data_IF_633799654866
#
_entry.id   IF_633799654866
#
_cell.length_a   1.000
_cell.length_b   1.000
_cell.length_c   1.000
_cell.angle_alpha   90.00
_cell.angle_beta   90.00
_cell.angle_gamma   90.00
#
_symmetry.space_group_name_H-M   'P 1'
#
loop_
_entity.id
_entity.type
_entity.pdbx_description
1 polymer ?
#
# COMPACT_ATOMS: atom_id res chain seq x y z
N UNK A 1 -4.98 -22.37 -2.08
CA UNK A 1 -3.90 -21.70 -2.51
C UNK A 1 -4.48 -20.65 -3.63
N UNK A 2 -3.26 -19.37 -2.64
CA UNK A 2 -4.26 -17.84 -3.52
C UNK A 2 -3.41 -17.96 -4.44
N UNK A 3 -4.33 -17.95 -5.86
CA UNK A 3 -4.02 -18.11 -7.35
C UNK A 3 -4.00 -16.86 -8.36
N UNK A 4 -4.49 -15.67 -7.38
CA UNK A 4 -4.49 -14.64 -8.65
C UNK A 4 -3.70 -13.26 -8.01
N UNK A 5 -3.24 -12.16 -8.72
CA UNK A 5 -2.61 -10.84 -8.06
C UNK A 5 -3.91 -10.25 -7.47
N UNK A 6 -5.00 -9.99 -7.77
CA UNK A 6 -6.22 -9.25 -6.68
C UNK A 6 -5.86 -10.39 -5.38
N UNK A 7 -5.92 -11.73 -5.58
CA UNK A 7 -5.78 -12.19 -4.13
C UNK A 7 -4.70 -11.74 -3.09
N UNK A 8 -3.49 -11.98 -3.74
CA UNK A 8 -2.34 -11.39 -3.18
C UNK A 8 -2.53 -10.06 -2.60
N UNK A 9 -2.93 -9.34 -3.06
CA UNK A 9 -3.29 -7.86 -2.48
C UNK A 9 -4.26 -7.89 -1.45
N UNK A 10 -5.44 -8.58 -1.32
CA UNK A 10 -6.32 -8.80 -0.31
C UNK A 10 -5.74 -9.14 0.82
N UNK A 11 -4.99 -10.57 0.50
CA UNK A 11 -4.20 -10.76 1.35
C UNK A 11 -2.89 -9.89 2.22
N UNK A 12 -2.67 -9.19 1.41
CA UNK A 12 -1.28 -8.44 2.00
C UNK A 12 -1.75 -7.25 3.17
N UNK A 13 -3.20 -6.47 2.85
CA UNK A 13 -3.86 -5.86 3.26
C UNK A 13 -4.39 -6.31 5.32
N UNK A 14 -4.82 -7.83 4.58
CA UNK A 14 -5.00 -8.65 5.84
C UNK A 14 -3.60 -8.87 6.63
N UNK A 15 -2.78 -9.24 6.04
CA UNK A 15 -1.18 -9.37 6.47
C UNK A 15 -0.58 -8.14 7.43
N UNK A 16 -0.93 -7.48 6.68
CA UNK A 16 -0.33 -6.03 7.34
C UNK A 16 -1.39 -5.74 8.37
N UNK A 17 -2.74 -5.39 8.07
CA UNK A 17 -3.87 -5.63 9.60
C UNK A 17 -3.04 -6.54 10.96
N UNK A 18 -2.99 -7.95 9.97
CA UNK A 18 -2.82 -8.45 11.74
C UNK A 18 -1.21 -8.76 11.94
N UNK A 19 -0.43 -7.93 11.28
CA UNK A 19 0.85 -8.36 11.89
C UNK A 19 1.44 -7.11 13.09
N UNK A 20 1.52 -7.96 13.93
CA UNK A 20 2.11 -7.32 15.62
C UNK A 20 3.41 -7.07 15.94
N UNK A 21 3.93 -6.48 16.88
CA UNK A 21 3.35 -4.66 17.19
C UNK A 21 3.29 -4.07 15.97
N UNK A 22 2.44 -3.08 15.92
CA UNK A 22 2.76 -2.02 15.48
C UNK A 22 2.39 -0.84 16.08
N UNK A 23 3.43 0.11 16.44
CA UNK A 23 3.29 1.23 17.00
C UNK A 23 2.27 2.42 16.40
N UNK A 24 1.55 2.42 17.73
CA UNK A 24 0.55 3.47 17.04
C UNK A 24 -0.44 3.29 15.90
N UNK A 25 -0.40 2.18 15.17
CA UNK A 25 -0.92 1.10 13.99
C UNK A 25 -2.60 0.68 15.00
N UNK A 26 -3.37 0.34 14.12
CA UNK A 26 -3.90 -0.83 14.51
C UNK A 26 -3.41 -2.31 14.02
N UNK A 27 -3.46 -3.18 15.08
CA UNK A 27 -2.48 -4.03 15.16
C UNK A 27 -3.58 -5.49 15.29
N UNK A 28 -3.20 -6.84 15.72
CA UNK A 28 -4.05 -7.77 16.22
C UNK A 28 -4.31 -7.84 17.76
N UNK A 29 -3.58 -6.89 18.48
CA UNK A 29 -3.74 -7.16 19.82
C UNK A 29 -4.01 -5.35 20.37
N UNK A 30 -4.38 -4.59 19.22
CA UNK A 30 -4.15 -3.14 19.80
C UNK A 30 -5.15 -2.57 18.61
N UNK A 31 -5.34 -1.26 19.32
CA UNK A 31 -6.36 -0.23 18.02
C UNK A 31 -5.29 0.57 17.56
N UNK A 32 -3.86 0.41 18.43
CA UNK A 32 -2.76 1.64 18.31
C UNK A 32 -3.64 3.22 18.89
N UNK A 33 -3.55 4.18 18.19
CA UNK A 33 -4.22 5.37 18.34
C UNK A 33 -5.27 5.76 17.74
N UNK A 34 -6.11 4.45 17.93
CA UNK A 34 -7.38 4.62 16.94
C UNK A 34 -8.37 3.98 18.28
N UNK A 35 -9.90 4.76 17.68
CA UNK A 35 -10.90 4.64 18.89
C UNK A 35 -12.06 4.27 18.08
N UNK A 36 -12.26 4.27 17.03
CA UNK A 36 -13.20 3.93 15.79
C UNK A 36 -12.66 2.99 14.39
N UNK A 37 -11.95 2.27 15.12
CA UNK A 37 -11.01 0.85 14.25
C UNK A 37 -10.54 0.00 14.84
N UNK A 38 -11.14 -1.19 14.22
CA UNK A 38 -10.65 -2.33 15.07
C UNK A 38 -9.70 -3.18 13.84
N UNK A 39 -8.95 -4.38 14.55
CA UNK A 39 -8.09 -5.18 13.10
C UNK A 39 -9.24 -5.88 12.75
N UNK A 40 -10.70 -6.37 13.29
CA UNK A 40 -11.79 -7.00 12.85
C UNK A 40 -12.84 -5.97 11.53
N UNK A 41 -12.52 -4.77 11.71
CA UNK A 41 -12.76 -3.70 10.71
C UNK A 41 -12.17 -3.54 9.63
N UNK A 42 -10.52 -3.51 10.41
CA UNK A 42 -9.77 -4.07 8.91
C UNK A 42 -9.76 -5.27 7.90
N UNK A 43 -9.90 -5.86 8.74
CA UNK A 43 -10.09 -7.43 7.83
C UNK A 43 -11.27 -7.27 6.94
N UNK A 44 -12.48 -6.88 7.35
CA UNK A 44 -13.53 -6.48 6.86
C UNK A 44 -13.61 -5.51 5.48
N UNK A 45 -12.89 -4.83 5.86
CA UNK A 45 -12.67 -3.58 4.80
C UNK A 45 -11.55 -4.13 3.98
N UNK A 46 -10.11 -4.96 3.73
CA UNK A 46 -9.49 -5.66 3.14
C UNK A 46 -10.32 -6.73 2.56
N UNK A 47 -11.20 -7.22 3.06
CA UNK A 47 -12.20 -8.20 1.84
C UNK A 47 -12.84 -7.48 1.03
N UNK A 48 -13.54 -6.70 1.55
CA UNK A 48 -14.39 -5.83 0.56
C UNK A 48 -14.00 -5.24 -0.57
N UNK A 49 -12.42 -5.35 -1.00
CA UNK A 49 -11.70 -4.76 -1.77
C UNK A 49 -11.13 -5.97 -3.27
N UNK A 50 -12.08 -7.25 -2.66
CA UNK A 50 -11.43 -7.89 -3.38
C UNK A 50 -11.99 -7.75 -4.82
N UNK A 51 -13.01 -7.74 -5.34
CA UNK A 51 -14.07 -7.12 -6.64
C UNK A 51 -13.33 -5.63 -7.10
N UNK A 52 -12.73 -5.16 -6.26
CA UNK A 52 -11.91 -4.04 -7.01
C UNK A 52 -10.33 -4.26 -7.37
N UNK A 53 -9.42 -4.72 -7.16
CA UNK A 53 -8.36 -5.55 -7.10
C UNK A 53 -8.66 -6.56 -8.39
N UNK A 54 -9.74 -7.06 -8.59
CA UNK A 54 -9.86 -7.70 -9.77
C UNK A 54 -10.77 -7.11 -10.98
N UNK A 55 -10.68 -6.22 -10.59
CA UNK A 55 -11.37 -4.88 -11.72
C UNK A 55 -10.26 -4.52 -12.40
N UNK A 56 -9.06 -3.93 -10.82
CA UNK A 56 -7.98 -3.61 -11.55
C UNK A 56 -6.85 -4.66 -12.57
N UNK A 57 -7.12 -5.93 -12.30
CA UNK A 57 -6.21 -6.90 -12.85
C UNK A 57 -6.71 -6.58 -14.36
N UNK A 58 -8.23 -6.64 -14.54
CA UNK A 58 -8.81 -7.22 -15.96
C UNK A 58 -8.60 -5.88 -16.70
N UNK A 59 -8.82 -4.70 -16.14
CA UNK A 59 -8.55 -3.74 -17.04
C UNK A 59 -7.58 -3.01 -17.46
N UNK A 60 -6.52 -3.52 -16.62
CA UNK A 60 -4.76 -3.49 -16.77
C UNK A 60 -4.09 -4.32 -17.61
N UNK A 61 -4.79 -5.74 -17.60
CA UNK A 61 -4.48 -6.72 -18.50
C UNK A 61 -3.85 -6.77 -19.92
N UNK A 62 -2.38 -6.51 -20.07
CA UNK A 62 -1.98 -5.89 -21.52
C UNK A 62 -2.43 -4.82 -21.84
N UNK A 63 -2.99 -3.86 -21.47
CA UNK A 63 -3.58 -2.38 -21.87
C UNK A 63 -2.27 -1.58 -21.74
N UNK A 64 -2.24 -0.29 -22.82
CA UNK A 64 -1.23 0.54 -22.68
C UNK A 64 -1.15 1.50 -21.53
N UNK A 65 -0.11 2.10 -21.12
CA UNK A 65 0.01 3.24 -20.00
C UNK A 65 -0.07 4.41 -20.43
N UNK A 66 -1.37 4.95 -20.37
CA UNK A 66 -2.12 5.83 -20.77
C UNK A 66 -2.84 6.87 -20.20
N UNK A 67 -3.54 7.95 -20.38
CA UNK A 67 -4.80 8.44 -19.56
C UNK A 67 -5.89 7.63 -19.46
N UNK A 68 -6.46 7.10 -20.52
CA UNK A 68 -7.83 6.14 -20.98
C UNK A 68 -7.27 4.90 -19.30
N UNK A 69 -6.50 4.27 -19.67
CA UNK A 69 -6.38 3.39 -18.48
C UNK A 69 -6.37 4.45 -17.15
N UNK A 70 -5.37 5.14 -17.05
CA UNK A 70 -5.61 6.29 -15.66
C UNK A 70 -6.66 6.35 -15.16
N UNK A 71 -7.45 7.09 -16.42
CA UNK A 71 -8.74 7.89 -16.22
C UNK A 71 -9.95 6.07 -15.39
N UNK A 72 -9.81 4.91 -15.52
CA UNK A 72 -10.62 3.82 -15.73
C UNK A 72 -9.92 3.64 -14.42
N UNK A 73 -8.68 2.96 -13.87
CA UNK A 73 -7.93 2.76 -13.04
C UNK A 73 -8.46 3.45 -11.53
N UNK A 74 -8.72 5.14 -12.53
CA UNK A 74 -9.17 5.97 -11.00
C UNK A 74 -10.49 5.62 -10.86
N UNK A 75 -11.52 5.49 -11.81
CA UNK A 75 -12.52 5.46 -11.45
C UNK A 75 -13.02 4.55 -10.54
N UNK A 76 -12.39 3.42 -10.89
CA UNK A 76 -12.01 1.85 -9.96
C UNK A 76 -12.03 2.02 -8.42
N UNK A 77 -10.87 3.27 -8.33
CA UNK A 77 -10.17 3.80 -7.02
C UNK A 77 -11.27 4.31 -6.24
N UNK A 78 -11.64 5.13 -7.10
CA UNK A 78 -13.26 6.35 -5.93
C UNK A 78 -14.27 4.90 -6.04
N UNK A 79 -14.70 4.05 -7.02
CA UNK A 79 -15.79 3.69 -6.14
C UNK A 79 -15.37 2.42 -5.00
N UNK A 80 -13.88 1.89 -4.80
CA UNK A 80 -13.01 1.39 -3.88
C UNK A 80 -13.04 1.84 -2.75
N UNK A 81 -12.86 3.26 -2.63
CA UNK A 81 -13.20 4.22 -1.74
C UNK A 81 -14.52 4.57 -0.79
N UNK A 82 -15.55 4.19 -1.83
CA UNK A 82 -16.70 4.26 -1.32
C UNK A 82 -17.16 2.71 -0.98
N UNK A 83 -16.92 1.67 -1.63
CA UNK A 83 -17.27 0.45 -0.93
C UNK A 83 -16.63 0.10 0.39
N UNK A 84 -14.91 0.91 0.46
CA UNK A 84 -14.56 1.01 1.75
C UNK A 84 -15.17 0.98 2.70
N UNK A 85 -15.85 2.83 2.56
CA UNK A 85 -16.58 3.89 3.39
C UNK A 85 -17.59 2.92 3.97
N UNK A 86 -18.29 2.53 2.62
CA UNK A 86 -19.90 1.79 3.34
C UNK A 86 -19.38 0.43 4.22
N UNK A 87 -18.64 -0.12 4.00
CA UNK A 87 -18.11 -1.26 4.54
C UNK A 87 -17.76 -1.09 6.05
N UNK A 88 -17.39 0.29 6.36
CA UNK A 88 -16.73 0.45 7.86
C UNK A 88 -17.59 1.72 8.47
N UNK A 89 -18.41 2.04 7.79
CA UNK A 89 -19.26 3.29 8.63
C UNK A 89 -19.12 4.01 8.43
N UNK A 90 -17.91 5.00 7.96
CA UNK A 90 -17.51 5.87 7.10
C UNK A 90 -16.28 5.99 7.73
N UNK A 91 -15.73 4.98 7.95
CA UNK A 91 -14.18 5.36 8.87
C UNK A 91 -13.05 4.91 7.73
N UNK A 92 -12.16 5.72 7.72
CA UNK A 92 -11.29 5.78 6.40
C UNK A 92 -10.19 4.03 7.38
N UNK A 93 -10.07 3.20 6.91
CA UNK A 93 -9.08 2.14 6.76
C UNK A 93 -7.66 1.87 6.04
N UNK A 94 -8.31 1.93 4.77
CA UNK A 94 -7.75 1.55 3.30
C UNK A 94 -7.66 2.73 2.12
N UNK A 95 -7.61 3.77 2.68
CA UNK A 95 -7.63 4.94 1.29
C UNK A 95 -6.29 4.69 0.82
N UNK A 96 -5.66 5.22 1.22
CA UNK A 96 -4.07 5.01 0.81
C UNK A 96 -3.33 3.93 0.26
N UNK A 97 -4.12 2.55 0.77
CA UNK A 97 -3.55 1.60 0.07
C UNK A 97 -4.38 0.74 -1.09
N UNK A 98 -5.56 1.60 -0.90
CA UNK A 98 -6.31 1.64 -2.47
C UNK A 98 -5.39 2.38 -3.39
N UNK A 99 -5.26 3.65 -3.93
CA UNK A 99 -4.14 4.24 -4.24
C UNK A 99 -2.88 3.31 -4.40
N UNK A 100 -2.01 3.05 -3.45
CA UNK A 100 -0.38 2.48 -3.68
C UNK A 100 -0.78 1.22 -4.51
N UNK A 101 -1.51 0.05 -3.69
CA UNK A 101 -1.45 -1.26 -4.25
C UNK A 101 -2.47 -0.98 -5.79
N UNK A 102 -3.43 -0.19 -5.81
CA UNK A 102 -4.10 -0.56 -6.76
C UNK A 102 -3.33 -0.08 -8.38
N UNK A 103 -2.07 1.18 -8.32
CA UNK A 103 -1.24 1.44 -8.76
C UNK A 103 -0.34 0.23 -9.43
N UNK A 104 -0.17 -0.40 -8.22
CA UNK A 104 1.30 -1.51 -8.18
C UNK A 104 0.54 -2.99 -9.05
N UNK A 105 -0.98 -3.02 -8.91
CA UNK A 105 -1.73 -4.26 -9.09
C UNK A 105 -1.87 -3.99 -10.76
N UNK A 106 -2.03 -2.84 -11.14
CA UNK A 106 -2.56 -2.24 -12.61
C UNK A 106 -1.06 -2.41 -13.16
N UNK A 107 0.11 -1.81 -12.54
CA UNK A 107 1.44 -2.33 -13.57
C UNK A 107 2.12 -3.44 -13.57
N UNK A 108 1.72 -4.38 -12.55
CA UNK A 108 2.06 -6.29 -12.91
C UNK A 108 0.99 -6.51 -13.35
N UNK A 109 -0.70 -6.08 -13.81
CA UNK A 109 -1.27 -6.45 -14.86
C UNK A 109 -0.64 -6.34 -15.87
N UNK A 110 -0.13 -5.34 -16.50
CA UNK A 110 0.15 -4.79 -17.78
C UNK A 110 0.99 -5.57 -17.98
N UNK A 111 2.37 -5.90 -17.68
CA UNK A 111 3.71 -6.87 -17.80
C UNK A 111 3.78 -7.82 -16.32
N UNK A 112 3.61 -8.84 -16.74
CA UNK A 112 3.52 -9.57 -15.18
C UNK A 112 4.65 -10.30 -14.61
N UNK A 113 6.01 -9.88 -16.37
CA UNK A 113 6.70 -10.71 -16.16
C UNK A 113 7.78 -10.16 -16.37
N UNK A 114 7.75 -8.54 -15.73
CA UNK A 114 8.81 -7.70 -15.61
C UNK A 114 9.54 -7.83 -14.22
N UNK A 115 10.66 -7.23 -13.78
CA UNK A 115 11.44 -7.33 -12.67
C UNK A 115 10.52 -6.07 -12.04
N UNK A 116 10.33 -6.32 -10.70
CA UNK A 116 10.05 -5.48 -9.70
C UNK A 116 10.31 -3.97 -9.82
N UNK A 117 11.23 -3.34 -10.18
CA UNK A 117 11.75 -2.40 -10.74
C UNK A 117 11.27 -1.53 -11.59
N UNK A 118 10.40 -2.70 -12.90
CA UNK A 118 9.94 -2.06 -14.02
C UNK A 118 8.63 -1.83 -13.36
N UNK A 119 7.84 -2.71 -12.40
CA UNK A 119 6.63 -2.79 -11.69
C UNK A 119 6.39 -1.16 -11.43
N UNK A 120 7.74 -0.91 -10.49
CA UNK A 120 7.07 0.49 -9.38
C UNK A 120 7.42 1.58 -10.63
N UNK A 121 8.28 1.49 -11.87
CA UNK A 121 8.21 2.47 -12.39
C UNK A 121 6.82 2.67 -13.49
N UNK A 122 6.82 1.75 -14.16
CA UNK A 122 5.10 1.67 -14.52
C UNK A 122 4.28 2.01 -13.69
N UNK A 123 3.90 2.11 -12.48
CA UNK A 123 3.45 2.66 -11.37
C UNK A 123 3.31 3.97 -11.18
N UNK A 124 4.25 4.34 -11.06
CA UNK A 124 5.58 5.95 -11.70
C UNK A 124 4.61 6.79 -13.18
N UNK A 125 4.87 5.90 -14.07
CA UNK A 125 4.16 6.50 -14.63
C UNK A 125 2.62 6.28 -15.00
N UNK A 126 1.95 5.40 -14.17
CA UNK A 126 0.34 5.97 -14.66
C UNK A 126 0.05 6.97 -13.10
N UNK A 127 0.92 6.93 -12.36
CA UNK A 127 0.70 8.01 -10.84
C UNK A 127 1.02 9.52 -11.20
N UNK A 128 1.68 9.53 -12.75
CA UNK A 128 2.07 10.49 -12.96
C UNK A 128 1.33 11.49 -14.07
N UNK A 129 0.24 10.37 -15.14
CA UNK A 129 -1.07 11.00 -15.37
C UNK A 129 -1.80 11.37 -14.72
N UNK A 130 -2.86 12.56 -15.64
CA UNK A 130 -3.59 13.21 -15.22
C UNK A 130 -5.00 11.82 -15.17
N UNK A 131 -5.91 12.39 -14.00
CA UNK A 131 -7.29 11.54 -13.90
C UNK A 131 -8.34 12.53 -14.82
N UNK A 132 -8.98 12.53 -15.83
CA UNK A 132 -9.48 13.73 -16.64
C UNK A 132 -10.66 13.77 -15.78
N UNK A 133 -11.54 12.32 -15.09
CA UNK A 133 -12.58 12.53 -14.38
C UNK A 133 -12.53 13.04 -12.99
N UNK A 134 -11.45 13.58 -12.33
CA UNK A 134 -11.27 13.95 -11.02
C UNK A 134 -12.08 15.14 -11.10
N UNK A 135 -13.23 15.24 -10.38
CA UNK A 135 -13.67 16.51 -10.34
C UNK A 135 -12.87 17.03 -8.44
N UNK A 136 -12.03 18.15 -8.59
CA UNK A 136 -11.65 18.98 -7.39
C UNK A 136 -12.60 18.26 -6.38
N UNK A 137 -11.73 17.37 -5.30
CA UNK A 137 -12.33 17.21 -4.25
C UNK A 137 -12.11 17.81 -2.89
N UNK A 138 -12.93 18.01 -1.70
CA UNK A 138 -11.98 18.95 -0.64
C UNK A 138 -10.61 18.26 -0.53
N UNK A 139 -9.69 18.73 -0.61
CA UNK A 139 -8.73 18.43 -0.07
C UNK A 139 -7.99 17.43 0.98
N UNK A 140 -7.14 16.48 0.58
CA UNK A 140 -6.97 15.56 1.21
C UNK A 140 -5.79 15.76 1.84
N UNK A 141 -5.63 15.02 3.43
CA UNK A 141 -4.54 15.54 4.38
C UNK A 141 -3.42 15.33 3.84
N UNK A 142 -2.88 14.29 2.52
CA UNK A 142 -1.95 14.59 1.66
C UNK A 142 -1.72 16.22 1.18
N UNK A 143 -2.71 16.83 0.35
CA UNK A 143 -3.05 18.36 -0.52
C UNK A 143 -2.94 18.98 1.07
N UNK A 144 -3.15 19.30 2.01
CA UNK A 144 -3.20 19.90 3.04
C UNK A 144 -1.51 20.15 3.31
N UNK A 145 -1.21 18.99 3.91
CA UNK A 145 0.45 18.98 4.74
C UNK A 145 1.32 19.45 2.94
N UNK A 146 1.04 19.05 2.14
CA UNK A 146 1.88 19.52 0.80
C UNK A 146 1.62 21.12 0.75
N UNK A 147 0.72 21.44 1.04
CA UNK A 147 0.29 23.20 0.63
C UNK A 147 1.16 23.74 2.06
N UNK A 148 1.07 23.47 3.58
CA UNK A 148 1.22 23.73 4.78
C UNK A 148 2.86 23.33 4.86
N UNK A 149 3.56 22.62 4.41
CA UNK A 149 4.97 22.00 4.71
C UNK A 149 5.55 21.35 3.88
N UNK A 150 5.03 21.20 2.73
CA UNK A 150 5.37 21.01 1.28
C UNK A 150 6.34 19.15 1.34
N UNK A 151 5.21 18.54 1.99
CA UNK A 151 5.11 17.22 1.90
C UNK A 151 4.68 16.56 1.22
N UNK A 152 5.10 15.19 0.06
CA UNK A 152 4.94 14.79 -1.12
C UNK A 152 3.81 14.12 -0.61
N UNK A 153 3.75 13.36 0.18
CA UNK A 153 2.53 12.22 0.64
C UNK A 153 2.79 11.58 -0.42
N UNK A 154 1.72 10.11 -0.19
CA UNK A 154 1.55 8.71 -1.06
C UNK A 154 1.84 9.63 -2.47
N UNK A 155 0.87 10.15 -3.02
CA UNK A 155 0.94 10.90 -4.31
C UNK A 155 2.78 11.35 -5.07
N UNK A 156 3.30 11.60 -4.76
CA UNK A 156 4.79 12.03 -4.41
C UNK A 156 5.49 10.53 -5.01
N UNK A 157 5.27 9.59 -3.85
CA UNK A 157 5.88 8.36 -3.51
C UNK A 157 5.75 7.34 -4.80
N UNK A 158 4.65 7.78 -4.94
CA UNK A 158 4.17 6.50 -6.15
C UNK A 158 4.43 7.41 -7.29
N UNK A 159 5.00 8.52 -7.58
CA UNK A 159 5.34 9.43 -9.15
C UNK A 159 7.12 9.70 -8.92
N UNK A 160 7.81 9.03 -8.01
CA UNK A 160 9.25 8.62 -7.39
C UNK A 160 9.35 6.80 -7.86
N UNK A 161 8.18 6.36 -7.97
CA UNK A 161 8.43 4.83 -8.05
C UNK A 161 8.94 4.33 -7.20
N UNK A 162 8.17 4.79 -5.98
CA UNK A 162 7.97 4.11 -4.23
C UNK A 162 9.34 4.02 -4.25
N UNK A 163 10.45 5.55 -3.62
CA UNK A 163 11.67 5.52 -3.09
C UNK A 163 11.90 4.76 -1.96
N UNK A 164 10.75 4.58 -1.19
CA UNK A 164 11.19 3.70 0.16
C UNK A 164 10.62 1.96 -0.13
N UNK A 165 9.96 1.40 -1.02
CA UNK A 165 9.65 0.33 -1.61
C UNK A 165 10.90 -0.39 -1.97
N UNK A 166 11.76 0.00 -3.29
CA UNK A 166 12.68 -0.53 -3.90
C UNK A 166 13.77 -0.73 -3.00
N UNK A 167 14.46 -0.08 -2.17
CA UNK A 167 15.73 -0.88 -1.44
C UNK A 167 15.35 -1.75 -0.44
N UNK A 168 13.83 -1.98 0.22
CA UNK A 168 13.27 -2.93 1.00
C UNK A 168 13.37 -4.36 0.83
N UNK A 169 12.36 -4.09 -0.66
CA UNK A 169 12.89 -5.54 -1.22
C UNK A 169 13.54 -5.72 -1.40
N UNK A 170 14.97 -5.65 -1.48
CA UNK A 170 16.48 -6.52 -1.16
C UNK A 170 16.47 -6.87 0.30
N UNK A 171 15.81 -6.36 0.92
CA UNK A 171 16.42 -7.31 2.63
C UNK A 171 16.19 -8.16 2.53
N UNK A 172 16.53 -9.24 3.84
CA UNK A 172 16.37 -10.40 4.23
C UNK A 172 14.82 -10.46 4.56
N UNK A 173 13.78 -11.09 4.31
CA UNK A 173 12.72 -10.70 5.05
C UNK A 173 12.00 -11.88 5.39
N UNK A 174 13.27 -12.54 6.33
CA UNK A 174 12.84 -14.10 6.57
C UNK A 174 12.15 -14.95 8.16
N UNK A 175 11.92 -13.42 8.91
CA UNK A 175 11.48 -13.55 10.10
C UNK A 175 10.58 -12.43 10.63
N UNK A 176 10.32 -12.23 11.91
CA UNK A 176 9.51 -11.30 12.58
C UNK A 176 9.62 -10.22 12.52
N UNK A 177 11.07 -10.11 12.78
CA UNK A 177 11.92 -9.09 13.60
C UNK A 177 12.52 -8.41 12.14
N UNK A 178 12.40 -9.22 11.01
CA UNK A 178 13.31 -8.38 9.56
C UNK A 178 11.99 -7.59 9.48
N UNK A 179 10.88 -7.86 9.68
CA UNK A 179 9.37 -7.00 8.75
C UNK A 179 9.22 -6.11 9.95
N UNK A 180 9.36 -6.12 11.18
CA UNK A 180 9.47 -5.32 11.93
C UNK A 180 10.56 -4.01 11.62
N UNK A 181 11.79 -4.77 11.09
CA UNK A 181 12.84 -3.81 11.26
C UNK A 181 12.42 -3.02 9.91
N UNK A 182 11.53 -3.66 8.27
CA UNK A 182 10.86 -2.52 7.72
C UNK A 182 9.74 -1.85 7.84
N UNK A 183 9.31 -2.16 8.86
CA UNK A 183 8.16 -1.09 9.34
C UNK A 183 8.73 -0.30 9.75
N UNK A 184 10.10 -0.29 10.87
CA UNK A 184 10.50 0.71 11.87
C UNK A 184 11.44 1.91 10.43
N UNK A 185 12.24 1.08 9.48
CA UNK A 185 12.80 1.91 8.47
C UNK A 185 12.05 2.88 7.93
N UNK A 186 10.73 2.32 7.80
CA UNK A 186 9.57 2.83 6.68
C UNK A 186 9.21 4.05 8.08
N UNK A 187 8.84 3.86 9.06
CA UNK A 187 8.47 4.72 10.25
C UNK A 187 9.91 5.81 10.22
N UNK A 188 10.97 5.83 10.46
CA UNK A 188 12.17 6.40 9.99
C UNK A 188 12.56 7.49 8.92
N UNK A 189 11.79 7.32 7.70
CA UNK A 189 11.92 8.33 6.66
C UNK A 189 11.32 8.72 5.87
N UNK A 190 9.87 8.10 5.94
CA UNK A 190 8.62 8.13 5.40
C UNK A 190 8.20 9.45 6.17
N UNK A 191 7.91 10.26 5.00
CA UNK A 191 6.96 11.86 5.60
C UNK A 191 5.37 11.42 5.80
N UNK A 192 5.01 10.82 6.90
CA UNK A 192 3.66 10.66 6.79
C UNK A 192 2.74 11.63 7.23
N UNK A 193 2.06 11.49 6.49
CA UNK A 193 1.07 12.93 6.23
C UNK A 193 -0.41 12.85 7.16
N UNK A 194 -0.63 11.70 7.28
CA UNK A 194 -1.49 11.07 8.80
C UNK A 194 -0.56 11.58 10.06
N UNK A 195 0.09 11.57 10.37
CA UNK A 195 0.68 11.92 11.64
C UNK A 195 0.85 14.01 11.65
N UNK A 196 1.11 14.05 10.12
CA UNK A 196 1.15 16.10 10.22
C UNK A 196 -0.38 16.03 10.54
N UNK A 197 -1.26 15.21 10.49
CA UNK A 197 -2.88 15.89 9.91
C UNK A 197 -3.14 15.64 11.53
N UNK A 198 -2.74 14.53 12.09
CA UNK A 198 -3.54 14.38 13.42
C UNK A 198 -2.58 15.25 14.50
N UNK A 199 -1.28 15.65 14.59
CA UNK A 199 -0.22 16.36 15.00
C UNK A 199 0.43 17.43 14.76
N UNK A 200 1.85 17.56 13.89
CA UNK A 200 2.24 18.26 13.47
C UNK A 200 3.58 17.65 12.67
N UNK A 201 4.35 18.96 12.45
CA UNK A 201 5.85 18.26 11.70
C UNK A 201 7.25 17.82 12.55
N UNK A 202 6.64 18.74 13.98
CA UNK A 202 8.07 18.91 14.71
C UNK A 202 7.78 16.95 15.63
N UNK A 203 6.30 16.33 15.65
CA UNK A 203 5.89 14.96 16.11
C UNK A 203 5.84 14.05 14.89
N UNK A 204 6.12 14.53 13.66
CA UNK A 204 6.40 13.47 13.09
C UNK A 204 8.54 13.20 12.53
N UNK A 205 9.34 14.45 13.17
CA UNK A 205 10.36 14.17 12.61
C UNK A 205 11.15 13.71 14.38
N UNK A 206 10.10 13.75 15.62
CA UNK A 206 10.46 13.37 17.30
C UNK A 206 10.01 11.96 16.44
N UNK A 207 9.25 11.15 16.38
CA UNK A 207 8.99 10.03 15.54
C UNK A 207 9.67 8.96 14.86
N UNK A 208 10.05 10.26 13.44
CA UNK A 208 11.09 9.34 12.99
C UNK A 208 12.63 9.12 13.56
N UNK A 209 12.56 10.49 14.41
CA UNK A 209 14.27 10.02 14.87
C UNK A 209 14.07 8.93 16.22
N UNK A 210 13.48 8.32 16.94
CA UNK A 210 12.41 7.29 17.56
C UNK A 210 12.94 6.00 16.99
N UNK A 211 12.23 5.92 15.63
CA UNK A 211 12.16 4.96 15.07
C UNK A 211 13.62 4.44 14.03
N UNK A 212 14.44 5.56 14.09
CA UNK A 212 15.78 5.65 13.40
C UNK A 212 16.69 4.77 14.86
N UNK A 213 16.72 5.07 15.51
CA UNK A 213 17.41 4.90 16.65
C UNK A 213 17.12 3.45 17.29
N UNK A 214 16.24 2.66 16.64
CA UNK A 214 15.68 1.36 16.77
C UNK A 214 16.38 0.69 15.74
N UNK A 215 16.06 1.18 14.66
CA UNK A 215 16.73 0.37 13.52
C UNK A 215 18.15 0.51 13.58
N UNK A 216 18.89 1.14 13.98
CA UNK A 216 20.55 1.94 13.86
C UNK A 216 21.10 0.31 15.22
N UNK A 217 20.22 -0.04 16.27
CA UNK A 217 20.32 -0.57 17.14
C UNK A 217 20.49 -2.12 16.38
N UNK A 218 21.59 -3.12 16.60
CA UNK A 218 21.74 -4.49 16.47
C UNK A 218 20.96 -5.39 17.29
N UNK A 219 20.78 -4.88 18.17
CA UNK A 219 19.68 -5.82 19.07
C UNK A 219 18.25 -6.17 17.94
N UNK A 220 17.97 -7.28 18.26
CA UNK A 220 16.32 -7.70 17.53
C UNK A 220 15.46 -6.48 18.18
N UNK A 221 14.30 -6.10 17.31
CA UNK A 221 13.61 -5.06 17.41
C UNK A 221 12.82 -4.94 18.51
N UNK A 222 12.12 -6.78 18.12
CA UNK A 222 11.31 -7.25 19.46
C UNK A 222 12.03 -6.96 20.73
N UNK A 223 13.60 -7.25 20.97
CA UNK A 223 14.00 -7.51 22.38
C UNK A 223 14.11 -5.97 22.82
N UNK A 224 14.51 -4.74 21.80
CA UNK A 224 14.73 -3.69 21.88
C UNK A 224 13.56 -3.01 23.04
N UNK A 225 13.64 -2.28 23.96
CA UNK A 225 12.90 -1.57 25.00
C UNK A 225 12.67 -0.29 24.50
N UNK A 226 13.13 0.17 22.98
CA UNK A 226 12.60 1.20 23.00
C UNK A 226 11.29 1.34 21.88
N UNK A 227 11.14 0.26 21.45
CA UNK A 227 9.77 -0.37 21.03
C UNK A 227 8.42 0.23 21.39
N UNK A 228 8.66 -0.17 22.58
CA UNK A 228 7.66 0.13 23.65
C UNK A 228 7.09 1.84 24.39
N UNK A 229 8.66 2.10 24.28
CA UNK A 229 8.93 3.54 24.19
C UNK A 229 8.38 4.49 22.93
N UNK A 230 8.62 4.21 22.07
CA UNK A 230 7.84 4.77 21.00
C UNK A 230 6.43 4.12 20.63
N UNK A 231 5.99 3.01 20.80
CA UNK A 231 4.25 2.91 20.93
C UNK A 231 3.87 3.79 22.30
N UNK A 232 4.40 3.79 23.30
CA UNK A 232 3.93 4.97 24.38
C UNK A 232 3.93 6.38 23.35
N UNK A 233 4.92 6.36 22.65
CA UNK A 233 5.04 7.94 22.08
C UNK A 233 3.61 8.06 21.31
N UNK A 234 3.54 7.46 20.21
CA UNK A 234 2.51 7.28 19.45
C UNK A 234 1.07 7.45 20.06
N UNK A 235 0.91 6.63 21.41
CA UNK A 235 -0.77 6.36 21.80
C UNK A 235 -0.58 8.19 22.54
N UNK A 236 0.80 8.65 23.40
CA UNK A 236 0.00 9.89 23.90
C UNK A 236 0.15 11.07 22.53
N UNK A 237 0.91 10.64 21.95
CA UNK A 237 0.87 11.89 20.91
C UNK A 237 -0.39 11.84 20.08
N UNK A 238 -1.33 10.71 19.81
CA UNK A 238 -1.98 10.72 19.62
C UNK A 238 -2.31 10.36 17.82
N UNK A 239 -0.97 10.05 17.30
CA UNK A 239 -0.70 9.61 16.00
C UNK A 239 -0.69 8.43 15.45
N UNK A 240 -0.88 8.19 14.26
CA UNK A 240 -0.86 6.87 13.46
C UNK A 240 -0.35 7.14 12.19
N UNK A 241 0.99 6.16 11.98
CA UNK A 241 1.72 6.32 10.37
C UNK A 241 0.76 5.52 9.46
N UNK A 242 -0.21 6.14 9.25
CA UNK A 242 -0.93 5.29 7.79
C UNK A 242 -0.13 5.37 6.75
N UNK A 243 0.33 5.88 6.38
CA UNK A 243 1.21 6.38 5.42
C UNK A 243 1.71 5.14 5.36
N UNK A 244 2.63 4.91 5.94
CA UNK A 244 3.45 3.87 6.50
C UNK A 244 3.09 2.53 6.22
N UNK A 245 2.09 2.33 6.64
CA UNK A 245 1.33 0.65 7.29
C UNK A 245 0.99 0.89 5.42
N UNK A 246 0.42 1.97 4.54
CA UNK A 246 0.15 1.38 3.10
C UNK A 246 1.26 1.01 2.34
N UNK A 247 2.60 1.43 2.36
CA UNK A 247 3.46 1.26 2.14
C UNK A 247 4.01 -0.20 2.63
N UNK A 248 3.78 -0.56 3.93
CA UNK A 248 4.35 -1.71 4.10
C UNK A 248 3.64 -3.33 3.78
N UNK A 249 2.14 -2.89 3.55
CA UNK A 249 1.16 -3.76 2.63
C UNK A 249 2.10 -4.03 1.44
N UNK A 250 2.29 -2.77 0.92
CA UNK A 250 3.04 -2.56 -0.64
C UNK A 250 4.24 -3.92 -1.15
N UNK A 251 5.19 -4.02 0.30
CA UNK A 251 6.13 -4.38 0.30
C UNK A 251 5.69 -5.63 0.07
N UNK A 252 4.90 -6.44 1.43
CA UNK A 252 4.74 -7.69 1.44
C UNK A 252 4.05 -8.07 0.16
N UNK A 253 2.67 -7.42 -0.46
CA UNK A 253 2.38 -7.92 -1.88
C UNK A 253 3.28 -8.40 -2.81
N UNK A 254 4.52 -7.27 -3.22
CA UNK A 254 5.50 -7.53 -3.93
C UNK A 254 6.71 -8.56 -3.95
N UNK A 255 6.79 -8.72 -2.33
CA UNK A 255 7.82 -10.07 -1.94
C UNK A 255 7.45 -10.95 -2.17
N UNK A 256 6.00 -10.99 -2.00
CA UNK A 256 4.71 -12.34 -2.08
C UNK A 256 4.77 -12.95 -3.60
N UNK A 257 4.74 -11.76 -4.20
CA UNK A 257 4.71 -11.78 -5.80
C UNK A 257 5.92 -12.22 -6.80
N UNK A 258 7.13 -11.98 -6.00
CA UNK A 258 8.72 -12.48 -6.38
C UNK A 258 8.54 -14.25 -5.78
N UNK A 259 8.16 -13.87 -4.65
CA UNK A 259 8.38 -15.57 -3.96
C UNK A 259 7.71 -16.32 -4.87
N UNK A 260 6.27 -16.13 -5.08
CA UNK A 260 5.49 -16.98 -5.90
C UNK A 260 5.66 -17.38 -7.17
N UNK A 261 6.64 -16.08 -8.17
CA UNK A 261 6.95 -16.41 -8.91
C UNK A 261 8.55 -17.21 -9.93
N UNK A 262 9.14 -17.38 -8.01
CA UNK A 262 10.40 -17.90 -8.20
C UNK A 262 9.94 -19.22 -8.05
N UNK A 263 8.64 -19.31 -7.11
CA UNK A 263 8.67 -21.04 -6.35
C UNK A 263 7.64 -22.05 -7.56
N UNK A 264 6.59 -21.03 -8.08
CA UNK A 264 5.85 -21.38 -9.33
C UNK A 264 5.73 -21.37 -10.54
N UNK A 265 6.94 -21.43 -11.31
CA UNK A 265 7.20 -20.46 -12.51
C UNK A 265 6.03 -21.08 -13.56
N UNK A 266 5.95 -22.06 -13.42
CA UNK A 266 4.85 -22.93 -14.31
C UNK A 266 3.67 -22.85 -14.00
N UNK A 267 2.97 -22.26 -12.67
CA UNK A 267 1.59 -22.10 -12.44
C UNK A 267 1.57 -20.44 -12.71
N UNK A 268 2.48 -19.51 -12.86
CA UNK A 268 2.43 -18.10 -12.88
C UNK A 268 2.37 -18.08 -14.30
N UNK A 269 2.81 -18.73 -15.16
CA UNK A 269 3.20 -18.74 -16.87
C UNK A 269 1.58 -19.39 -17.21
N UNK A 270 1.12 -19.92 -16.57
CA UNK A 270 -0.48 -20.37 -16.75
C UNK A 270 -1.38 -19.63 -16.41
N UNK A 271 -1.21 -18.57 -15.09
CA UNK A 271 -1.97 -17.91 -14.84
C UNK A 271 -2.11 -16.25 -15.90
N UNK A 272 -0.87 -16.01 -16.35
CA UNK A 272 -0.63 -14.80 -17.09
C UNK A 272 -1.15 -15.28 -18.29
N UNK A 273 -1.23 -16.60 -18.71
CA UNK A 273 -1.74 -16.80 -20.44
C UNK A 273 -2.74 -16.47 -20.34
N UNK A 274 -3.74 -16.73 -19.30
CA UNK A 274 -5.32 -16.30 -19.27
C UNK A 274 -5.70 -14.86 -18.83
N UNK A 275 -4.87 -13.79 -18.52
CA UNK A 275 -4.64 -12.64 -18.64
C UNK A 275 -4.61 -11.84 -19.99
N UNK A 276 -3.87 -12.36 -20.56
CA UNK A 276 -3.99 -12.13 -21.96
C UNK A 276 -4.86 -12.24 -22.94
N UNK A 277 -6.11 -10.76 -23.16
CA UNK A 277 -6.83 -10.74 -24.23
C UNK A 277 -7.02 -11.73 -24.58
N UNK A 278 -7.84 -12.78 -24.35
CA UNK A 278 -8.82 -13.88 -25.25
C UNK A 278 -9.22 -12.91 -26.46
N UNK A 279 -8.33 -13.23 -27.28
CA UNK A 279 -9.08 -12.39 -28.81
C UNK A 279 -10.35 -12.72 -29.36
N UNK A 280 -11.08 -11.39 -28.45
CA UNK A 280 -12.74 -11.24 -29.16
C UNK A 280 -12.47 -11.58 -30.64
N UNK A 281 -11.98 -12.23 -31.65
CA UNK A 281 -12.46 -12.11 -32.74
C UNK A 281 -13.72 -12.03 -32.27
N UNK A 282 -14.95 -11.48 -32.66
CA UNK A 282 -16.47 -11.47 -32.48
C UNK A 282 -16.37 -10.25 -34.28
N UNK A 283 -16.66 -11.82 -34.96
CA UNK A 283 -17.44 -11.33 -36.43
C UNK A 283 -18.31 -10.11 -36.01
N UNK A 284 -18.14 -8.95 -36.67
CA UNK A 284 -18.76 -8.23 -37.09
C UNK A 284 -18.63 -8.61 -39.17
N UNK A 285 -19.56 -9.08 -39.18
CA UNK A 285 -20.02 -9.71 -40.08
C UNK A 285 -21.77 -9.06 -40.31
N UNK A 286 -22.10 -8.15 -41.35
CA UNK A 286 -23.40 -7.71 -41.31
C UNK A 286 -23.92 -6.30 -40.71
#
# INVERSE_FOLDING_TARGET
>A
MMNSIAELAVAALKWEANFTPKPGLVDAVSNGAHQDMDVTLFRRSATSLSSYFESIVQVSSGATIDRSLRTKIGALGRQAEATMYQTTNGVNTHKGAIWTLGLLVSSLAITPDAALADILTGAAALASLPDEKLVAPKKSYGEQAQQKYGLGGAKAEAQQAFPHIAPLLQWPLNSQDDWLRVLLQLYATVDDTNIVHRADLATLRNFQKQAQQIVADEQPVLANSRLRELDRFTLKMNISPGGSADLFAAIRFLTWINIYREEHESSWKNYISHLKPQNLSATLSM
#
